data_IF_322814844245
#
_entry.id   IF_322814844245
#
_cell.length_a   1.000
_cell.length_b   1.000
_cell.length_c   1.000
_cell.angle_alpha   90.00
_cell.angle_beta   90.00
_cell.angle_gamma   90.00
#
_symmetry.space_group_name_H-M   'P 1'
#
loop_
_entity.id
_entity.type
_entity.pdbx_description
1 polymer ?
#
# COMPACT_ATOMS: atom_id res chain seq x y z
N UNK A 1 49.33 -46.10 -14.54
CA UNK A 1 49.35 -46.89 -13.70
C UNK A 1 47.82 -46.95 -12.79
N UNK A 2 47.14 -47.16 -13.86
CA UNK A 2 46.65 -48.64 -14.18
C UNK A 2 45.86 -48.95 -12.58
N UNK A 3 44.60 -49.12 -12.13
CA UNK A 3 43.48 -49.87 -13.02
C UNK A 3 42.50 -50.33 -11.51
N UNK A 4 41.41 -49.94 -11.83
CA UNK A 4 40.00 -50.86 -12.03
C UNK A 4 39.82 -51.85 -10.88
N UNK A 5 38.42 -52.42 -10.38
CA UNK A 5 37.36 -52.85 -10.84
C UNK A 5 36.13 -52.76 -9.27
N UNK A 6 35.18 -52.55 -10.13
CA UNK A 6 34.01 -53.57 -10.40
C UNK A 6 33.37 -53.99 -9.92
N UNK A 7 32.00 -53.66 -9.58
CA UNK A 7 30.91 -54.45 -9.26
C UNK A 7 30.03 -54.94 -8.30
N UNK A 8 28.83 -54.58 -7.60
CA UNK A 8 27.93 -55.62 -7.91
C UNK A 8 26.39 -55.12 -7.73
N UNK A 9 25.44 -55.61 -8.02
CA UNK A 9 23.91 -55.29 -8.22
C UNK A 9 23.36 -56.73 -7.45
N UNK A 10 22.91 -55.75 -6.72
CA UNK A 10 21.23 -56.36 -5.92
C UNK A 10 19.51 -55.89 -6.33
N UNK A 11 19.21 -56.74 -6.75
CA UNK A 11 17.73 -56.65 -7.19
C UNK A 11 16.88 -56.89 -6.04
N UNK A 12 15.53 -56.83 -6.03
CA UNK A 12 14.67 -57.39 -5.39
C UNK A 12 13.87 -58.01 -4.41
N UNK A 13 13.21 -57.75 -4.06
CA UNK A 13 11.79 -57.05 -4.57
C UNK A 13 10.04 -56.08 -3.93
N UNK A 14 9.32 -56.36 -5.10
CA UNK A 14 8.05 -55.85 -4.53
C UNK A 14 7.36 -56.55 -3.83
N UNK A 15 6.50 -55.99 -3.12
CA UNK A 15 5.44 -56.87 -2.12
C UNK A 15 3.95 -55.99 -2.40
N UNK A 16 3.05 -55.81 -3.30
CA UNK A 16 2.05 -55.69 -3.49
C UNK A 16 0.95 -56.07 -2.12
N UNK A 17 -0.14 -55.79 -1.55
CA UNK A 17 -0.83 -56.05 -0.79
C UNK A 17 -2.24 -55.53 -1.28
N UNK A 18 -3.10 -55.77 -1.81
CA UNK A 18 -4.34 -55.32 -1.97
C UNK A 18 -5.18 -56.65 -0.78
N UNK A 19 -6.21 -55.64 0.32
CA UNK A 19 -7.08 -56.74 0.36
C UNK A 19 -8.69 -56.21 0.41
N UNK A 20 -9.51 -57.09 -0.17
CA UNK A 20 -10.71 -56.41 -0.11
C UNK A 20 -11.95 -56.06 0.73
N UNK A 21 -12.69 -55.29 0.89
CA UNK A 21 -14.32 -55.47 0.86
C UNK A 21 -14.26 -57.00 1.81
N UNK A 22 -15.34 -56.52 3.25
CA UNK A 22 -16.16 -57.27 3.13
C UNK A 22 -17.69 -56.26 4.19
N UNK A 23 -18.84 -56.10 3.51
CA UNK A 23 -20.01 -55.90 3.87
C UNK A 23 -20.17 -57.02 5.14
N UNK A 24 -21.30 -56.70 6.29
CA UNK A 24 -21.91 -57.17 6.87
C UNK A 24 -22.83 -56.41 7.53
N UNK A 25 -24.69 -56.67 6.79
CA UNK A 25 -25.52 -55.95 7.38
C UNK A 25 -25.93 -57.03 8.50
N UNK A 26 -26.56 -56.28 9.66
CA UNK A 26 -27.28 -56.32 10.40
C UNK A 26 -28.57 -56.05 10.83
N UNK A 27 -30.10 -56.12 10.87
CA UNK A 27 -30.66 -55.33 11.41
C UNK A 27 -31.12 -55.92 12.72
N UNK A 28 -32.02 -55.14 13.37
CA UNK A 28 -32.99 -55.20 14.66
C UNK A 28 -34.02 -53.87 14.84
N UNK A 29 -34.71 -54.27 15.05
CA UNK A 29 -36.04 -53.30 15.32
C UNK A 29 -36.09 -53.29 16.65
N UNK A 30 -36.77 -52.28 17.58
CA UNK A 30 -37.55 -52.36 18.34
C UNK A 30 -36.98 -50.43 18.75
N UNK A 31 -37.82 -49.22 18.55
CA UNK A 31 -39.40 -48.91 19.26
C UNK A 31 -38.97 -48.11 20.33
N UNK A 32 -39.43 -46.79 20.02
CA UNK A 32 -40.53 -45.76 20.55
C UNK A 32 -40.07 -44.12 20.52
N UNK A 33 -41.51 -44.16 19.85
CA UNK A 33 -41.87 -42.55 19.65
C UNK A 33 -41.06 -41.22 20.76
N UNK A 34 -40.89 -40.73 20.33
CA UNK A 34 -40.98 -39.08 20.07
C UNK A 34 -40.56 -38.01 19.21
N UNK A 35 -41.48 -37.79 18.54
CA UNK A 35 -41.40 -36.45 17.70
C UNK A 35 -40.84 -35.22 18.15
N UNK A 36 -39.66 -34.82 18.00
CA UNK A 36 -38.81 -33.17 17.98
C UNK A 36 -38.93 -33.04 16.61
N UNK A 37 -40.36 -31.94 16.72
CA UNK A 37 -39.81 -31.21 15.06
C UNK A 37 -38.81 -30.96 15.00
N UNK A 38 -37.94 -30.80 14.18
CA UNK A 38 -36.73 -29.85 13.46
C UNK A 38 -37.23 -28.25 12.80
N UNK A 39 -36.72 -27.69 13.64
CA UNK A 39 -36.51 -26.25 13.31
C UNK A 39 -35.94 -26.51 12.18
N UNK A 40 -36.82 -25.87 10.97
CA UNK A 40 -35.81 -25.35 9.59
C UNK A 40 -35.15 -24.17 9.56
N UNK A 41 -33.42 -24.40 8.42
CA UNK A 41 -32.97 -23.37 8.85
C UNK A 41 -33.80 -22.18 8.54
N UNK A 42 -33.36 -21.04 9.35
CA UNK A 42 -33.56 -19.64 9.14
C UNK A 42 -33.13 -19.36 7.75
N UNK A 43 -33.82 -18.68 7.05
CA UNK A 43 -33.24 -18.05 5.82
C UNK A 43 -32.34 -16.66 6.60
N UNK A 44 -31.03 -16.66 6.55
CA UNK A 44 -30.41 -15.38 6.61
C UNK A 44 -30.86 -14.20 5.51
N UNK A 45 -31.93 -13.22 6.20
CA UNK A 45 -32.23 -12.41 5.28
C UNK A 45 -30.72 -11.54 4.51
N UNK A 46 -30.63 -11.22 2.98
CA UNK A 46 -29.65 -10.79 2.63
C UNK A 46 -29.59 -8.68 3.22
N UNK A 47 -29.10 -8.39 3.70
CA UNK A 47 -28.75 -7.52 4.25
C UNK A 47 -28.91 -6.40 3.40
N UNK A 48 -30.43 -5.72 3.36
CA UNK A 48 -30.27 -4.58 2.24
C UNK A 48 -29.67 -3.64 2.05
N UNK A 49 -28.95 -3.49 0.93
CA UNK A 49 -27.73 -2.27 0.64
C UNK A 49 -28.43 -1.07 1.73
N UNK A 50 -26.91 -0.70 2.26
CA UNK A 50 -26.92 0.26 3.18
C UNK A 50 -27.38 1.67 2.39
N UNK A 51 -28.35 2.34 2.82
CA UNK A 51 -28.94 3.96 1.74
C UNK A 51 -27.42 4.52 2.30
N UNK A 52 -26.45 4.92 1.08
CA UNK A 52 -25.40 6.00 1.38
C UNK A 52 -26.43 7.23 1.53
N UNK A 53 -26.23 7.94 2.47
CA UNK A 53 -27.01 8.73 2.87
C UNK A 53 -26.23 9.95 1.56
N UNK A 54 -27.34 11.08 0.93
CA UNK A 54 -26.73 12.29 0.17
C UNK A 54 -26.27 12.88 0.82
N UNK A 55 -24.55 12.70 0.34
CA UNK A 55 -23.47 13.73 0.89
C UNK A 55 -23.96 15.42 0.77
N UNK A 56 -24.30 15.81 1.35
CA UNK A 56 -24.28 17.47 1.66
C UNK A 56 -23.98 17.99 0.37
N UNK A 57 -24.29 18.51 0.16
CA UNK A 57 -23.78 19.38 -1.39
C UNK A 57 -23.08 20.86 -1.30
N UNK A 58 -22.60 21.17 0.36
CA UNK A 58 -21.87 22.35 0.49
C UNK A 58 -20.76 22.87 0.32
N UNK A 59 -19.62 21.65 -0.08
CA UNK A 59 -18.80 22.26 -0.97
C UNK A 59 -18.37 22.47 -2.33
N UNK A 60 -19.20 22.95 -2.69
CA UNK A 60 -19.16 23.33 -4.07
C UNK A 60 -18.65 24.95 -4.07
N UNK A 61 -17.19 24.81 -3.31
CA UNK A 61 -16.29 25.94 -3.77
C UNK A 61 -15.95 26.23 -4.60
N UNK A 62 -15.56 27.57 -5.75
CA UNK A 62 -14.76 27.45 -6.98
C UNK A 62 -13.32 26.88 -6.70
N UNK A 63 -13.31 25.75 -6.86
CA UNK A 63 -11.69 25.39 -6.45
C UNK A 63 -10.68 25.41 -7.49
N UNK A 64 -11.17 26.40 -8.51
CA UNK A 64 -10.75 26.76 -10.17
C UNK A 64 -11.04 25.30 -11.16
N UNK A 65 -9.56 25.45 -11.95
CA UNK A 65 -9.08 24.32 -12.95
C UNK A 65 -9.18 23.26 -12.09
N UNK A 66 -9.21 21.84 -12.68
CA UNK A 66 -8.06 20.86 -12.18
C UNK A 66 -6.89 20.73 -12.33
N UNK A 67 -6.40 20.04 -11.07
CA UNK A 67 -4.36 20.60 -10.71
C UNK A 67 -3.91 19.68 -12.03
N UNK A 68 -3.22 20.15 -12.65
CA UNK A 68 -2.05 19.50 -13.87
C UNK A 68 -1.41 18.49 -13.09
N UNK A 69 -1.23 17.26 -13.48
CA UNK A 69 -0.39 16.46 -13.75
C UNK A 69 0.17 15.67 -14.68
N UNK A 70 2.13 15.71 -14.53
CA UNK A 70 2.55 14.92 -15.96
C UNK A 70 2.64 13.74 -15.44
N UNK A 71 1.13 12.31 -15.86
CA UNK A 71 1.56 10.94 -15.83
C UNK A 71 2.99 10.16 -16.88
N UNK A 72 3.40 11.33 -17.63
CA UNK A 72 4.52 10.31 -18.54
C UNK A 72 6.24 10.51 -17.86
N UNK A 73 6.11 11.66 -17.17
CA UNK A 73 6.91 11.98 -15.80
C UNK A 73 7.13 11.05 -15.42
N UNK A 74 5.57 10.94 -14.08
CA UNK A 74 5.91 9.79 -13.29
C UNK A 74 5.95 8.17 -13.63
N UNK A 75 5.41 8.11 -14.95
CA UNK A 75 6.06 7.07 -15.69
C UNK A 75 7.47 6.72 -15.44
N UNK A 76 7.94 7.53 -15.99
CA UNK A 76 9.70 7.42 -16.40
C UNK A 76 10.36 7.48 -15.07
N UNK A 77 9.61 8.15 -14.09
CA UNK A 77 10.16 7.90 -12.61
C UNK A 77 10.47 6.46 -12.08
N UNK A 78 9.31 5.94 -12.39
CA UNK A 78 8.92 4.70 -12.02
C UNK A 78 9.88 3.29 -12.58
N UNK A 79 9.93 3.40 -14.10
CA UNK A 79 10.80 2.98 -14.76
C UNK A 79 12.07 3.09 -14.33
N UNK A 80 13.09 4.60 -13.92
CA UNK A 80 14.12 4.50 -13.54
C UNK A 80 14.43 4.30 -12.29
N UNK A 81 13.37 4.26 -11.07
CA UNK A 81 13.71 3.66 -9.78
C UNK A 81 13.52 1.96 -9.77
N UNK A 82 12.63 1.40 -11.13
CA UNK A 82 12.61 -0.24 -11.39
C UNK A 82 13.58 -0.26 -11.63
N UNK A 83 14.52 0.39 -12.47
CA UNK A 83 15.94 0.18 -13.24
C UNK A 83 16.94 -0.05 -12.44
N UNK A 84 16.60 0.33 -11.22
CA UNK A 84 18.13 -0.29 -9.77
C UNK A 84 17.98 -1.55 -9.41
N UNK A 85 16.71 -2.13 -10.01
CA UNK A 85 16.95 -3.89 -9.24
C UNK A 85 15.68 -3.69 -8.13
N UNK A 86 15.74 -5.19 -7.19
CA UNK A 86 15.27 -4.99 -5.94
C UNK A 86 16.31 -4.48 -4.96
N UNK A 87 15.28 -3.47 -4.15
CA UNK A 87 15.92 -2.42 -2.84
C UNK A 87 15.51 -2.78 -1.82
N UNK A 88 15.47 -3.63 -1.14
CA UNK A 88 15.57 -3.94 -0.32
C UNK A 88 16.11 -3.38 1.02
N UNK A 89 16.07 -2.91 2.26
CA UNK A 89 16.04 -2.06 3.35
C UNK A 89 17.82 -2.73 3.35
N UNK A 90 18.85 -1.84 3.59
CA UNK A 90 20.56 -1.86 3.82
C UNK A 90 20.78 -2.55 2.42
N UNK A 91 20.32 -2.82 1.15
CA UNK A 91 20.97 -2.75 0.05
C UNK A 91 21.39 -1.80 -0.92
N UNK A 92 22.44 -2.07 -1.57
CA UNK A 92 23.11 -0.63 -2.44
C UNK A 92 22.18 -0.37 -3.44
N UNK A 93 21.42 -1.29 -4.11
CA UNK A 93 19.92 -0.65 -4.73
C UNK A 93 19.38 0.72 -3.96
N UNK A 94 18.62 -0.06 -2.69
CA UNK A 94 17.99 0.78 -1.95
C UNK A 94 18.77 2.24 -1.73
N UNK A 95 20.52 1.91 -1.73
CA UNK A 95 20.91 3.18 -1.34
C UNK A 95 20.89 4.26 -2.35
N UNK A 96 21.12 3.60 -3.87
CA UNK A 96 20.83 4.23 -4.70
C UNK A 96 19.44 4.76 -5.19
N UNK A 97 18.15 4.47 -4.73
CA UNK A 97 17.08 4.84 -4.76
C UNK A 97 16.91 5.90 -3.61
N UNK A 98 17.58 6.11 -2.43
CA UNK A 98 17.62 7.33 -1.72
C UNK A 98 17.98 8.60 -2.67
N UNK A 99 19.34 8.49 -2.92
CA UNK A 99 20.38 9.16 -3.82
C UNK A 99 19.80 10.06 -4.58
N UNK A 100 18.85 9.21 -5.44
CA UNK A 100 18.14 9.19 -6.35
C UNK A 100 17.08 9.96 -6.13
N UNK A 101 16.27 9.84 -5.76
CA UNK A 101 15.00 10.68 -4.44
C UNK A 101 15.50 12.38 -4.28
N UNK A 102 16.58 12.36 -3.48
CA UNK A 102 17.33 13.89 -3.07
C UNK A 102 18.00 13.99 -4.58
N UNK A 103 18.28 13.84 -5.09
CA UNK A 103 18.98 14.43 -6.74
C UNK A 103 17.71 14.95 -7.58
N UNK A 104 16.39 14.39 -7.06
CA UNK A 104 14.75 15.06 -7.65
C UNK A 104 14.65 16.15 -6.97
N UNK A 105 14.98 16.34 -5.71
CA UNK A 105 14.33 17.17 -4.98
C UNK A 105 15.48 18.23 -4.46
N UNK A 106 16.27 18.66 -5.66
CA UNK A 106 17.94 19.25 -5.32
C UNK A 106 16.88 21.14 -5.57
N UNK A 107 17.08 21.70 -4.22
CA UNK A 107 16.50 23.21 -4.56
C UNK A 107 15.60 23.05 -3.70
N UNK A 108 15.01 22.02 -3.16
CA UNK A 108 13.56 22.33 -2.16
C UNK A 108 14.22 22.00 -0.68
N UNK A 109 13.57 22.26 0.07
CA UNK A 109 13.48 21.93 1.65
C UNK A 109 13.43 21.14 1.87
N UNK A 110 14.27 20.06 2.15
CA UNK A 110 14.51 18.41 2.77
C UNK A 110 15.39 18.34 4.00
N UNK A 111 14.29 17.61 4.77
CA UNK A 111 14.76 16.84 6.13
C UNK A 111 14.55 15.30 6.02
N UNK A 112 15.91 15.12 6.78
CA UNK A 112 15.80 13.00 6.86
C UNK A 112 15.68 12.92 8.16
N UNK A 113 14.72 12.18 8.32
CA UNK A 113 14.67 11.05 9.90
C UNK A 113 15.76 9.47 9.17
N UNK A 114 17.03 10.04 9.50
CA UNK A 114 17.47 8.91 9.95
C UNK A 114 17.93 8.16 11.10
N UNK A 115 17.93 7.32 11.30
CA UNK A 115 18.08 6.01 12.34
C UNK A 115 18.62 4.34 12.03
N UNK A 116 18.84 3.68 13.21
CA UNK A 116 19.05 2.12 12.98
C UNK A 116 18.02 1.65 13.28
N UNK A 117 17.36 0.29 13.20
CA UNK A 117 16.77 -0.99 13.71
C UNK A 117 17.16 -1.58 13.89
N UNK A 118 17.04 -2.59 14.74
CA UNK A 118 17.26 -4.25 15.38
C UNK A 118 16.46 -4.82 14.90
N UNK A 119 17.01 -5.74 13.76
CA UNK A 119 15.87 -6.71 13.54
C UNK A 119 16.21 -8.42 13.97
N UNK A 120 15.60 -9.02 13.36
CA UNK A 120 16.25 -10.77 13.32
C UNK A 120 16.91 -11.33 12.21
N UNK A 121 17.21 -10.55 11.29
CA UNK A 121 17.67 -10.54 10.27
C UNK A 121 18.76 -9.48 10.05
N UNK A 122 19.45 -8.65 11.04
CA UNK A 122 20.38 -8.01 11.36
C UNK A 122 19.95 -6.31 11.67
N UNK A 123 21.31 -5.64 11.84
CA UNK A 123 20.42 -4.01 11.61
C UNK A 123 20.79 -3.71 10.27
N UNK A 124 19.66 -2.37 10.28
CA UNK A 124 19.54 -1.68 9.45
C UNK A 124 19.69 -0.78 9.79
N UNK A 125 20.29 0.73 8.05
CA UNK A 125 19.97 1.64 8.38
C UNK A 125 19.10 2.19 7.55
N UNK A 126 17.45 3.23 8.31
CA UNK A 126 16.47 3.49 7.87
C UNK A 126 16.89 5.00 7.68
N UNK A 127 15.78 5.71 6.63
CA UNK A 127 15.68 6.59 6.11
C UNK A 127 14.80 7.52 5.29
N UNK A 128 13.81 7.90 6.34
CA UNK A 128 12.44 8.61 6.14
C UNK A 128 12.82 10.26 5.27
N UNK A 129 12.57 10.41 4.26
CA UNK A 129 13.04 11.28 3.35
C UNK A 129 11.66 12.47 3.56
N UNK A 130 11.72 13.90 3.85
CA UNK A 130 10.62 15.02 3.82
C UNK A 130 10.64 15.58 3.25
N UNK A 131 10.48 16.35 2.34
CA UNK A 131 10.28 17.34 1.33
C UNK A 131 9.14 18.55 1.56
N UNK A 132 9.53 19.50 1.97
CA UNK A 132 8.78 20.62 2.47
C UNK A 132 8.61 21.45 1.68
N UNK A 133 6.91 21.92 1.38
CA UNK A 133 6.57 23.21 0.99
C UNK A 133 5.51 23.74 1.73
N UNK A 134 6.03 25.00 2.13
CA UNK A 134 5.75 25.72 3.23
C UNK A 134 4.33 26.69 2.20
N UNK A 135 3.32 26.15 3.42
CA UNK A 135 1.68 27.17 2.76
C UNK A 135 1.72 28.32 3.75
N UNK A 136 0.92 29.30 3.83
CA UNK A 136 0.26 30.12 4.25
C UNK A 136 -0.66 30.12 6.06
N UNK A 137 -1.28 28.60 5.55
CA UNK A 137 -2.44 28.59 6.91
C UNK A 137 -1.33 27.58 7.59
N UNK A 138 -1.84 27.59 9.18
CA UNK A 138 -1.19 27.06 10.08
C UNK A 138 -1.53 25.29 9.88
N UNK A 139 -1.04 24.68 9.53
CA UNK A 139 -1.03 23.20 9.85
C UNK A 139 -0.43 22.25 8.63
N UNK A 140 -0.25 20.89 8.35
CA UNK A 140 0.46 19.74 7.61
C UNK A 140 -0.48 19.43 6.91
N UNK A 141 -0.57 19.07 5.34
CA UNK A 141 -0.85 17.95 4.92
C UNK A 141 0.31 17.08 4.56
N UNK A 142 0.60 16.20 5.31
CA UNK A 142 1.52 14.44 4.73
C UNK A 142 0.73 13.67 3.55
N UNK A 143 1.67 14.36 2.37
CA UNK A 143 1.58 12.96 1.62
C UNK A 143 2.70 11.89 1.66
N UNK A 144 2.62 10.54 1.64
CA UNK A 144 3.29 9.84 1.95
C UNK A 144 3.30 8.04 1.06
N UNK A 145 4.78 7.96 0.73
CA UNK A 145 4.85 6.62 0.28
C UNK A 145 6.19 5.94 0.70
N UNK A 146 6.28 4.48 0.55
CA UNK A 146 7.57 3.63 0.86
C UNK A 146 8.31 3.75 -0.51
N UNK A 147 9.32 3.53 -0.21
CA UNK A 147 10.00 3.61 -1.74
C UNK A 147 11.34 2.31 -1.52
N UNK A 148 11.02 1.19 -0.03
CA UNK A 148 11.55 -0.29 0.00
C UNK A 148 11.29 -0.91 -1.23
N UNK A 149 11.55 -2.46 -0.98
CA UNK A 149 11.24 -3.70 -1.41
C UNK A 149 11.17 -4.67 -0.45
N UNK A 150 9.89 -5.64 -0.81
CA UNK A 150 10.22 -6.56 -0.10
C UNK A 150 11.21 -7.76 0.96
N UNK A 151 11.86 -7.70 2.02
CA UNK A 151 12.99 -7.65 2.31
C UNK A 151 13.09 -9.51 1.96
N UNK A 152 12.28 -10.13 2.17
CA UNK A 152 12.20 -11.68 1.90
C UNK A 152 12.04 -11.79 0.60
N UNK A 153 11.82 -11.48 -1.01
CA UNK A 153 12.29 -11.29 -1.63
C UNK A 153 13.24 -10.80 -2.43
N UNK A 154 14.38 -10.59 -1.32
CA UNK A 154 15.82 -9.89 -1.75
C UNK A 154 16.74 -10.59 -2.67
N UNK A 155 16.67 -12.03 -2.67
CA UNK A 155 17.55 -12.94 -3.38
C UNK A 155 17.03 -12.83 -4.94
N UNK A 156 15.78 -12.53 -5.07
CA UNK A 156 14.79 -12.79 -6.84
C UNK A 156 14.85 -10.92 -7.65
N UNK A 157 13.93 -11.40 -8.76
CA UNK A 157 14.09 -10.73 -9.71
C UNK A 157 13.01 -9.44 -9.05
N UNK A 158 11.85 -9.60 -7.78
CA UNK A 158 11.28 -8.12 -7.72
C UNK A 158 11.94 -7.46 -7.76
N UNK A 159 10.82 -6.64 -8.33
CA UNK A 159 11.17 -4.86 -8.51
C UNK A 159 10.20 -3.94 -7.85
N UNK A 160 9.31 -4.37 -7.44
CA UNK A 160 8.41 -3.41 -6.75
C UNK A 160 7.95 -2.70 -7.71
N UNK A 161 7.18 -2.74 -8.56
CA UNK A 161 6.72 -2.07 -9.37
C UNK A 161 5.88 -0.95 -9.63
N UNK A 162 4.61 -1.56 -8.63
CA UNK A 162 3.02 -0.82 -8.83
C UNK A 162 3.93 -0.22 -6.78
N UNK A 163 4.99 -1.66 -5.94
CA UNK A 163 4.61 -1.78 -4.84
C UNK A 163 5.66 -1.15 -4.46
N UNK A 164 5.61 0.45 -3.92
CA UNK A 164 6.71 1.50 -3.61
C UNK A 164 6.85 2.18 -4.83
N UNK A 165 7.45 1.69 -5.98
CA UNK A 165 7.92 2.82 -7.27
C UNK A 165 7.02 3.25 -7.87
N UNK A 166 5.46 2.94 -7.62
CA UNK A 166 4.78 3.71 -8.56
C UNK A 166 4.24 5.43 -7.90
N UNK A 167 3.88 5.32 -6.44
CA UNK A 167 3.57 5.94 -4.98
C UNK A 167 4.87 7.03 -4.98
N UNK A 168 6.40 6.34 -5.22
CA UNK A 168 7.37 7.20 -4.95
C UNK A 168 7.34 7.75 -5.93
N UNK A 169 7.42 7.36 -7.50
CA UNK A 169 7.65 8.44 -8.50
C UNK A 169 6.16 8.99 -8.42
N UNK A 170 4.85 9.01 -7.94
CA UNK A 170 4.06 9.69 -8.57
C UNK A 170 4.31 11.27 -7.43
N UNK A 171 4.64 11.08 -6.10
CA UNK A 171 5.27 12.05 -4.91
C UNK A 171 6.47 12.56 -5.78
N UNK A 172 7.47 12.15 -6.49
CA UNK A 172 8.74 13.02 -7.30
C UNK A 172 7.89 14.10 -8.55
N UNK A 173 6.67 13.43 -8.94
CA UNK A 173 6.12 14.56 -9.68
C UNK A 173 4.76 15.48 -9.28
N UNK A 174 4.41 14.99 -7.62
CA UNK A 174 3.71 16.09 -6.99
C UNK A 174 4.58 17.29 -6.64
N UNK A 175 5.70 16.81 -6.02
CA UNK A 175 7.19 17.92 -6.19
C UNK A 175 7.09 18.46 -7.18
N UNK A 176 7.74 18.14 -8.16
CA UNK A 176 7.40 19.51 -8.95
C UNK A 176 6.38 20.03 -9.51
N UNK A 177 5.45 19.73 -9.28
CA UNK A 177 4.08 20.16 -9.20
C UNK A 177 4.11 21.89 -8.01
N UNK A 178 4.56 21.32 -6.90
CA UNK A 178 4.79 22.28 -5.84
C UNK A 178 5.70 23.34 -5.61
N UNK A 179 7.07 22.98 -6.42
CA UNK A 179 8.61 23.60 -6.52
C UNK A 179 7.70 24.88 -6.96
N UNK A 180 8.04 25.60 -6.30
CA UNK A 180 8.66 27.23 -6.58
C UNK A 180 6.87 27.84 -6.73
N UNK A 181 6.02 27.00 -6.33
CA UNK A 181 4.62 27.97 -6.06
C UNK A 181 4.66 28.46 -4.45
N UNK A 182 3.90 29.30 -4.47
CA UNK A 182 3.18 29.92 -3.33
C UNK A 182 1.79 29.19 -3.14
N UNK A 183 1.83 28.44 -1.48
CA UNK A 183 1.06 27.76 -1.19
C UNK A 183 -0.19 28.80 -0.25
N UNK A 184 -1.19 29.22 -0.68
CA UNK A 184 -2.37 29.89 0.18
C UNK A 184 -2.82 28.91 1.48
N UNK A 185 -2.65 27.67 1.13
CA UNK A 185 -3.43 26.61 1.82
C UNK A 185 -2.72 26.48 3.13
N UNK A 186 -2.21 25.57 3.19
CA UNK A 186 -1.99 24.45 4.35
C UNK A 186 -0.77 24.22 3.80
N UNK A 187 0.79 24.06 4.52
CA UNK A 187 1.89 23.22 4.11
C UNK A 187 1.67 21.49 3.73
N UNK A 188 2.59 21.31 2.33
CA UNK A 188 2.40 20.12 2.56
C UNK A 188 3.54 19.24 2.20
N UNK A 189 3.74 18.32 3.03
CA UNK A 189 5.40 17.71 3.10
C UNK A 189 4.99 16.67 2.34
N UNK A 190 5.64 16.06 1.79
CA UNK A 190 6.01 14.69 0.80
C UNK A 190 7.05 13.86 1.37
N UNK A 191 6.48 12.69 2.26
CA UNK A 191 7.24 11.62 2.95
C UNK A 191 6.95 10.48 2.39
N UNK A 192 8.62 10.71 1.36
CA UNK A 192 9.14 9.34 0.85
C UNK A 192 9.37 8.37 2.35
N UNK A 193 8.73 7.40 3.02
CA UNK A 193 8.82 6.68 3.94
C UNK A 193 10.33 5.46 3.95
N UNK A 194 10.48 4.94 4.97
CA UNK A 194 11.54 3.94 4.57
C UNK A 194 10.99 2.67 5.34
N UNK A 195 11.55 1.35 5.01
CA UNK A 195 11.59 0.46 5.95
C UNK A 195 9.90 0.08 6.27
N UNK A 196 8.84 -0.14 5.52
CA UNK A 196 7.90 -0.32 4.87
C UNK A 196 7.42 -2.13 5.12
N UNK A 197 8.14 -2.78 4.65
CA UNK A 197 8.19 -3.52 3.93
C UNK A 197 8.85 -4.69 4.78
N UNK A 198 7.96 -5.73 5.46
CA UNK A 198 8.37 -6.75 6.46
C UNK A 198 9.64 -7.54 6.23
N UNK A 199 10.01 -7.17 7.61
CA UNK A 199 11.42 -7.97 7.33
C UNK A 199 11.49 -10.10 7.28
N UNK A 200 10.70 -10.19 7.56
CA UNK A 200 10.03 -11.70 7.47
C UNK A 200 8.92 -12.50 7.29
N UNK A 201 8.35 -13.29 6.75
CA UNK A 201 7.14 -13.71 6.64
C UNK A 201 6.52 -13.98 8.12
N UNK A 202 5.51 -13.96 8.58
CA UNK A 202 4.04 -13.50 7.79
C UNK A 202 4.77 -11.92 8.44
N UNK A 203 3.97 -11.12 7.68
CA UNK A 203 3.47 -9.80 7.96
C UNK A 203 3.25 -8.95 9.48
N UNK A 204 3.90 -8.72 10.37
CA UNK A 204 3.21 -8.00 11.21
C UNK A 204 3.93 -6.42 12.09
N UNK A 205 2.83 -6.00 12.59
CA UNK A 205 3.34 -4.87 13.17
C UNK A 205 4.70 -4.70 14.02
N UNK A 206 5.19 -5.74 14.25
CA UNK A 206 6.76 -5.74 14.71
C UNK A 206 7.84 -6.07 14.04
N UNK A 207 7.37 -6.12 12.71
CA UNK A 207 8.71 -6.58 11.66
C UNK A 207 8.50 -5.64 10.27
N UNK A 208 7.59 -4.62 10.30
CA UNK A 208 7.12 -4.07 9.19
C UNK A 208 7.15 -2.29 9.96
N UNK A 209 6.97 -1.49 8.38
CA UNK A 209 6.63 -0.06 8.72
C UNK A 209 7.28 0.74 9.54
N UNK A 210 8.73 0.12 10.15
CA UNK A 210 9.59 0.40 10.97
C UNK A 210 9.80 2.33 10.36
N UNK A 211 9.63 2.71 9.52
CA UNK A 211 10.07 4.37 9.19
C UNK A 211 9.40 5.28 10.00
N UNK A 212 7.91 4.90 9.10
CA UNK A 212 6.26 5.76 10.34
C UNK A 212 6.31 5.35 11.65
N UNK A 213 6.55 4.23 12.17
CA UNK A 213 6.40 3.95 13.24
C UNK A 213 7.26 5.01 14.17
N UNK A 214 8.72 5.20 13.77
CA UNK A 214 10.27 5.79 14.09
C UNK A 214 9.54 7.72 14.09
N UNK A 215 9.27 7.92 13.25
CA UNK A 215 8.53 9.33 12.55
C UNK A 215 7.64 9.63 13.04
N UNK A 216 6.34 8.69 13.25
CA UNK A 216 5.18 8.96 13.80
C UNK A 216 5.14 9.28 15.82
N UNK A 217 6.33 8.65 16.37
CA UNK A 217 6.70 8.55 17.51
C UNK A 217 7.33 9.93 17.41
N UNK A 218 8.55 10.26 17.21
CA UNK A 218 9.50 12.16 16.81
C UNK A 218 8.32 12.75 16.71
N UNK A 219 7.49 12.71 16.11
CA UNK A 219 6.53 14.08 15.78
C UNK A 219 5.70 13.96 16.94
N UNK A 220 4.93 13.19 17.57
CA UNK A 220 4.58 12.94 18.43
C UNK A 220 5.60 13.87 19.53
N UNK A 221 6.57 13.45 20.21
CA UNK A 221 7.38 14.03 21.23
C UNK A 221 7.88 15.30 21.00
N UNK A 222 8.10 16.00 19.33
CA UNK A 222 8.52 17.36 19.42
C UNK A 222 7.23 18.38 19.06
N UNK A 223 6.08 17.58 19.01
CA UNK A 223 4.54 18.23 19.03
C UNK A 223 3.94 18.60 17.28
N UNK A 224 4.92 18.29 16.41
CA UNK A 224 4.72 18.42 14.91
C UNK A 224 3.08 17.53 14.73
N UNK A 225 3.11 16.28 15.32
CA UNK A 225 2.17 15.62 14.97
C UNK A 225 0.67 16.43 15.33
N UNK A 226 0.69 17.65 16.17
CA UNK A 226 -0.83 18.38 16.15
C UNK A 226 -0.68 19.04 15.58
N UNK A 227 -0.24 19.47 14.24
CA UNK A 227 -0.31 20.39 13.19
C UNK A 227 -0.35 19.42 11.77
N UNK A 228 -0.87 17.98 12.17
CA UNK A 228 -0.83 17.73 10.52
C UNK A 228 -2.54 17.47 10.38
N UNK A 229 -3.26 18.15 9.81
CA UNK A 229 -4.47 18.22 9.08
C UNK A 229 -4.72 16.96 8.72
N UNK A 230 -4.06 16.09 7.30
CA UNK A 230 -4.48 15.19 6.68
C UNK A 230 -2.85 14.36 6.35
N UNK A 231 -3.34 13.20 6.79
CA UNK A 231 -2.08 11.93 6.34
C UNK A 231 -2.88 11.34 5.32
N UNK A 232 -2.31 11.41 3.75
CA UNK A 232 -2.24 11.15 2.71
C UNK A 232 -1.64 9.78 2.42
N UNK A 233 -1.56 8.35 2.99
CA UNK A 233 -0.67 7.45 1.97
C UNK A 233 -0.91 6.74 0.54
N UNK A 234 -0.15 6.69 -0.01
CA UNK A 234 -0.32 6.29 -1.49
C UNK A 234 0.55 4.71 -1.75
N UNK A 235 0.01 3.97 -1.96
CA UNK A 235 0.61 2.84 -1.98
C UNK A 235 0.25 1.88 -3.31
N UNK A 236 0.36 1.01 -4.18
CA UNK A 236 0.40 0.58 -5.50
C UNK A 236 -0.36 1.00 -5.72
N UNK A 237 -0.47 2.17 -6.49
CA UNK A 237 -1.58 3.30 -7.12
C UNK A 237 -1.62 2.98 -8.68
N UNK A 238 -0.49 2.12 -9.04
CA UNK A 238 0.05 2.29 -10.66
C UNK A 238 -0.98 1.03 -11.99
N UNK A 239 -1.42 0.35 -11.17
CA UNK A 239 -2.08 -0.92 -12.12
C UNK A 239 -2.47 -0.21 -12.87
N UNK A 240 -2.77 -0.79 -14.38
CA UNK A 240 -3.68 -0.85 -15.22
C UNK A 240 -5.04 -0.80 -15.18
N UNK A 241 -5.23 -1.65 -14.68
CA UNK A 241 -6.78 -1.57 -14.23
C UNK A 241 -7.54 -1.10 -12.35
N UNK A 242 -6.53 -0.10 -12.67
CA UNK A 242 -6.97 1.22 -11.03
C UNK A 242 -7.99 0.54 -10.46
N UNK A 243 -8.18 0.32 -9.21
CA UNK A 243 -9.45 0.39 -8.23
C UNK A 243 -8.92 0.40 -6.82
N UNK A 244 -8.78 1.88 -6.59
CA UNK A 244 -8.51 2.08 -5.55
C UNK A 244 -9.70 1.70 -4.23
N UNK A 245 -9.04 0.51 -3.08
CA UNK A 245 -10.25 0.38 -2.06
C UNK A 245 -10.32 1.41 -1.24
N UNK A 246 -11.56 1.36 -0.59
CA UNK A 246 -11.99 2.01 0.57
C UNK A 246 -11.45 0.81 2.02
N UNK A 247 -10.46 1.87 2.83
CA UNK A 247 -9.95 1.33 3.61
C UNK A 247 -10.85 1.34 5.28
N UNK A 248 -11.65 0.38 6.06
CA UNK A 248 -11.99 -0.04 6.87
C UNK A 248 -10.86 0.97 8.29
N UNK A 249 -9.97 0.85 8.04
CA UNK A 249 -8.65 1.56 9.25
C UNK A 249 -8.76 2.97 9.02
N UNK A 250 -8.89 3.64 7.81
CA UNK A 250 -8.87 5.25 7.15
C UNK A 250 -10.40 6.04 8.11
N UNK A 251 -10.04 7.26 8.24
CA UNK A 251 -10.52 8.26 8.67
C UNK A 251 -11.96 8.55 7.46
N UNK A 252 -13.05 8.60 7.76
CA UNK A 252 -13.78 8.15 7.09
C UNK A 252 -14.23 9.38 6.07
N UNK A 253 -14.32 10.73 6.81
CA UNK A 253 -14.35 11.97 6.29
C UNK A 253 -13.88 12.33 5.33
N UNK A 254 -11.89 11.89 5.70
CA UNK A 254 -11.17 12.24 4.52
C UNK A 254 -10.75 11.00 2.90
N UNK A 255 -11.29 9.91 3.47
CA UNK A 255 -11.97 9.10 2.25
C UNK A 255 -13.25 9.74 1.40
N UNK A 256 -14.27 9.92 1.87
CA UNK A 256 -15.51 11.02 1.28
C UNK A 256 -14.97 12.04 0.75
N UNK A 257 -14.02 12.72 1.20
CA UNK A 257 -13.18 13.97 0.65
C UNK A 257 -12.51 13.37 -0.59
N UNK A 258 -11.59 12.10 -0.37
CA UNK A 258 -11.07 11.83 -2.24
C UNK A 258 -12.20 11.51 -3.02
N UNK A 259 -13.04 11.13 -2.59
CA UNK A 259 -14.55 10.35 -3.40
C UNK A 259 -14.69 11.67 -4.22
N UNK A 260 -15.14 12.66 -3.36
CA UNK A 260 -15.67 13.72 -3.75
C UNK A 260 -14.54 14.66 -5.13
N UNK A 261 -13.21 14.43 -4.47
CA UNK A 261 -12.27 14.99 -5.42
C UNK A 261 -12.36 14.24 -6.99
N UNK A 262 -12.52 12.87 -6.70
CA UNK A 262 -12.94 11.98 -7.96
C UNK A 262 -13.73 11.88 -8.47
N UNK A 263 -15.06 12.15 -7.92
CA UNK A 263 -15.96 12.63 -8.53
C UNK A 263 -16.04 13.69 -9.47
N UNK A 264 -15.54 14.88 -8.88
CA UNK A 264 -15.54 16.15 -9.49
C UNK A 264 -14.34 16.43 -10.65
N UNK A 265 -13.56 15.53 -10.50
CA UNK A 265 -12.84 15.31 -11.80
C UNK A 265 -13.73 14.27 -13.19
N UNK A 266 -14.34 13.17 -12.53
CA UNK A 266 -15.09 12.24 -13.60
C UNK A 266 -14.22 10.74 -13.60
N UNK A 267 -13.53 10.68 -12.35
CA UNK A 267 -12.91 9.67 -11.68
C UNK A 267 -13.25 8.73 -10.72
N UNK A 268 -14.55 9.01 -10.38
CA UNK A 268 -15.07 7.97 -8.98
C UNK A 268 -15.10 6.26 -9.21
N UNK A 269 -15.49 6.45 -10.99
CA UNK A 269 -15.14 5.01 -10.77
C UNK A 269 -14.05 3.82 -10.42
N UNK A 270 -13.30 4.41 -10.34
CA UNK A 270 -11.70 3.94 -9.64
C UNK A 270 -11.76 4.33 -7.93
N UNK A 271 -12.52 4.42 -7.66
CA UNK A 271 -12.42 4.84 -6.05
C UNK A 271 -13.55 4.17 -5.40
N UNK A 272 -13.01 3.60 -4.34
CA UNK A 272 -13.90 2.71 -3.22
C UNK A 272 -15.25 1.87 -3.50
N UNK A 273 -14.99 1.12 -4.52
CA UNK A 273 -16.03 -0.02 -5.40
C UNK A 273 -16.17 -1.00 -3.84
N UNK A 274 -14.82 -1.31 -3.29
CA UNK A 274 -15.29 -2.59 -2.43
C UNK A 274 -14.08 -2.27 -1.05
N UNK A 275 -14.80 -2.49 -0.01
CA UNK A 275 -14.07 -2.11 1.02
C UNK A 275 -13.04 -3.23 1.85
N UNK A 276 -11.85 -2.95 2.59
CA UNK A 276 -11.16 -3.75 2.89
C UNK A 276 -10.64 -2.68 4.34
N UNK A 277 -9.73 -3.88 5.70
CA UNK A 277 -8.81 -3.34 6.41
C UNK A 277 -7.68 -3.91 5.98
N UNK A 278 -7.18 -2.69 5.92
CA UNK A 278 -5.58 -2.47 5.86
C UNK A 278 -4.83 -2.09 6.82
N UNK A 279 -4.11 -2.68 6.97
CA UNK A 279 -2.65 -2.69 7.80
C UNK A 279 -1.30 -1.71 7.18
N UNK A 280 -1.30 -0.90 7.52
CA UNK A 280 -0.06 0.25 6.56
C UNK A 280 0.18 1.08 7.00
N UNK A 281 1.28 1.90 6.51
CA UNK A 281 2.26 3.01 6.97
C UNK A 281 1.28 4.31 7.74
N UNK A 282 -0.40 4.48 7.33
CA UNK A 282 -1.35 5.57 7.82
C UNK A 282 -1.51 4.95 9.05
N UNK A 283 -1.46 3.59 9.77
CA UNK A 283 -1.73 3.38 11.18
C UNK A 283 -1.19 3.92 12.52
N UNK A 284 0.10 4.25 12.06
CA UNK A 284 0.89 5.00 13.36
C UNK A 284 0.49 6.34 13.61
N UNK A 285 -0.12 7.01 12.42
CA UNK A 285 -0.63 8.43 12.57
C UNK A 285 -2.16 7.83 13.08
N UNK A 286 -2.99 7.40 12.51
CA UNK A 286 -4.03 7.07 12.89
C UNK A 286 -4.31 6.58 14.30
N UNK A 287 -2.99 5.61 15.14
CA UNK A 287 -2.82 5.41 16.26
C UNK A 287 -2.92 7.33 17.39
N UNK A 288 -2.57 7.89 16.42
CA UNK A 288 -2.05 9.09 17.25
C UNK A 288 -2.93 10.37 17.06
N UNK A 289 -4.43 9.82 16.44
CA UNK A 289 -5.76 10.88 16.21
C UNK A 289 -5.50 11.88 14.76
N UNK A 290 -4.31 11.08 14.05
CA UNK A 290 -4.26 12.36 12.93
C UNK A 290 -5.09 11.70 12.00
N UNK A 291 -5.86 12.59 11.03
CA UNK A 291 -7.04 12.30 10.34
C UNK A 291 -6.10 11.65 9.22
N UNK A 292 -6.23 10.28 8.78
CA UNK A 292 -5.29 9.72 7.83
C UNK A 292 -6.15 8.67 6.99
N UNK A 293 -6.05 8.63 5.45
CA UNK A 293 -6.27 7.96 4.31
C UNK A 293 -5.34 6.85 3.82
N UNK A 294 -5.55 6.07 3.26
CA UNK A 294 -4.58 4.73 2.41
C UNK A 294 -5.43 4.45 1.24
N UNK A 295 -4.87 5.36 0.07
CA UNK A 295 -4.99 5.34 -1.57
C UNK A 295 -4.31 3.95 -1.86
N UNK A 296 -4.77 2.65 -1.60
CA UNK A 296 -4.22 1.88 -2.13
C UNK A 296 -4.88 1.11 -3.28
N UNK A 297 -4.54 0.39 -4.27
CA UNK A 297 -5.10 -0.83 -5.32
C UNK A 297 -4.73 -2.38 -4.53
N UNK A 298 -5.71 -2.54 -3.82
CA UNK A 298 -4.98 -4.16 -3.16
C UNK A 298 -5.57 -5.64 -4.15
N UNK A 299 -6.08 -5.21 -5.26
CA UNK A 299 -6.57 -5.86 -6.17
C UNK A 299 -5.98 -6.09 -7.72
N UNK A 300 -4.46 -5.91 -7.66
CA UNK A 300 -3.31 -6.01 -8.44
C UNK A 300 -3.41 -7.02 -9.30
N UNK A 301 -3.48 -6.72 -10.16
CA UNK A 301 -4.10 -8.13 -11.54
C UNK A 301 -5.47 -8.37 -10.26
N UNK A 302 -5.68 -9.61 -11.60
CA UNK A 302 -6.74 -10.48 -11.00
C UNK A 302 -6.92 -11.23 -9.25
N UNK A 303 -7.25 -10.82 -8.20
CA UNK A 303 -7.39 -11.02 -6.79
C UNK A 303 -5.76 -11.52 -6.55
N UNK A 304 -5.35 -9.64 -6.72
CA UNK A 304 -3.61 -9.53 -6.54
C UNK A 304 -2.94 -10.87 -6.38
N UNK A 305 -2.59 -11.01 -7.65
CA UNK A 305 -1.79 -12.09 -7.95
C UNK A 305 -0.45 -11.51 -8.91
N UNK A 306 -0.65 -9.94 -8.89
CA UNK A 306 1.00 -9.75 -9.01
C UNK A 306 1.97 -8.88 -7.87
N UNK A 307 1.26 -8.74 -6.83
CA UNK A 307 1.33 -8.28 -5.41
C UNK A 307 3.03 -9.58 -4.61
N UNK A 308 4.14 -8.87 -4.40
CA UNK A 308 4.68 -9.56 -3.79
C UNK A 308 4.97 -10.77 -4.82
N UNK A 309 5.23 -10.60 -5.76
CA UNK A 309 5.61 -11.55 -6.87
C UNK A 309 6.99 -10.67 -7.78
N UNK A 310 7.67 -11.85 -8.57
CA UNK A 310 8.87 -10.86 -9.96
C UNK A 310 7.69 -10.53 -10.80
N UNK A 311 5.95 -11.17 -10.90
CA UNK A 311 5.29 -10.26 -11.93
C UNK A 311 5.38 -9.21 -11.22
N UNK A 312 5.35 -7.83 -10.19
CA UNK A 312 4.90 -6.85 -10.48
C UNK A 312 5.95 -6.20 -10.92
N UNK A 313 5.67 -5.47 -12.20
CA UNK A 313 6.72 -5.18 -13.43
C UNK A 313 5.93 -3.80 -14.17
N UNK A 314 7.02 -3.02 -14.72
CA UNK A 314 6.49 -1.86 -15.26
C UNK A 314 5.23 -2.09 -16.44
N UNK A 315 5.04 -3.21 -17.14
CA UNK A 315 4.22 -3.80 -17.98
C UNK A 315 3.02 -3.98 -17.28
N UNK A 316 2.62 -3.79 -16.20
CA UNK A 316 1.18 -4.02 -15.05
C UNK A 316 0.57 -2.70 -14.99
N UNK A 317 1.87 -1.58 -14.82
CA UNK A 317 1.17 -0.51 -14.71
C UNK A 317 0.96 0.87 -16.06
N UNK A 318 0.19 1.69 -15.50
CA UNK A 318 -0.70 2.62 -16.73
C UNK A 318 -0.43 4.20 -16.17
N UNK A 319 0.26 4.60 -17.17
CA UNK A 319 0.42 6.23 -16.94
C UNK A 319 -0.74 7.16 -16.81
N UNK A 320 -2.17 6.37 -16.99
CA UNK A 320 -3.48 7.22 -16.87
C UNK A 320 -3.58 6.64 -15.45
N UNK A 321 -3.17 5.59 -14.73
CA UNK A 321 -3.80 5.51 -13.30
C UNK A 321 -2.68 6.25 -12.37
N UNK A 322 -1.38 6.54 -12.92
CA UNK A 322 -0.49 7.75 -12.26
C UNK A 322 -1.47 8.87 -12.31
N UNK A 323 -1.91 9.81 -13.37
CA UNK A 323 -2.92 10.46 -13.37
C UNK A 323 -3.76 10.61 -12.72
N UNK A 324 -4.70 10.00 -12.89
CA UNK A 324 -6.09 9.56 -12.15
C UNK A 324 -5.78 9.90 -10.37
N UNK A 325 -5.03 8.86 -9.82
CA UNK A 325 -4.35 8.90 -8.50
C UNK A 325 -3.67 10.45 -8.15
N UNK A 326 -2.50 11.05 -8.67
CA UNK A 326 -2.26 12.30 -8.18
C UNK A 326 -2.93 13.42 -8.36
N UNK A 327 -3.84 13.46 -9.63
CA UNK A 327 -4.77 14.78 -10.02
C UNK A 327 -5.96 14.75 -8.92
N UNK A 328 -6.44 13.69 -8.47
CA UNK A 328 -7.32 13.34 -7.21
C UNK A 328 -6.51 13.77 -5.77
N UNK A 329 -5.18 13.35 -5.77
CA UNK A 329 -4.87 13.87 -4.36
C UNK A 329 -4.37 15.21 -4.44
N UNK A 330 -3.91 15.83 -5.25
CA UNK A 330 -4.29 17.28 -6.05
C UNK A 330 -5.17 18.23 -5.66
N UNK A 331 -6.32 17.42 -6.04
CA UNK A 331 -7.77 18.29 -5.29
C UNK A 331 -8.05 18.17 -4.24
N UNK A 332 -7.67 16.95 -3.65
CA UNK A 332 -7.79 16.54 -2.07
C UNK A 332 -7.46 17.82 -1.31
N UNK A 333 -5.87 18.05 -1.66
CA UNK A 333 -5.30 19.01 -0.97
C UNK A 333 -5.86 20.35 -1.11
N UNK A 334 -6.37 20.89 -2.57
CA UNK A 334 -7.35 22.12 -2.69
C UNK A 334 -8.24 22.16 -2.02
N UNK A 335 -9.17 20.87 -1.77
CA UNK A 335 -10.41 20.63 -0.74
C UNK A 335 -10.21 21.18 0.75
N UNK A 336 -9.41 20.25 0.91
CA UNK A 336 -8.63 20.91 2.36
C UNK A 336 -8.01 22.10 2.70
N UNK A 337 -7.69 22.42 1.57
CA UNK A 337 -7.39 24.23 2.06
C UNK A 337 -8.60 24.83 2.27
N UNK A 338 -10.04 24.71 1.70
CA UNK A 338 -10.96 25.33 1.40
C UNK A 338 -12.01 24.68 3.29
N UNK A 339 -11.70 23.53 3.89
CA UNK A 339 -12.21 23.49 4.98
C UNK A 339 -11.76 24.21 6.55
#
# INVERSE_FOLDING_TARGET
MTLNERRKRGRGPSLSIAVALSVSLALALSGCSSTKEAAAPKEVAASAPVAVSPISSTIQADLGPPPSFNSARAMQYVKEIVAFGPRPIGSANHKKVEDYIHAHLKGDVVEDDAFDIDTTEGKFPVRNIIAKYPGTRDGIIVIASHYDTNYPLRDTAYVGANDGASSSALLLEIANQLRGKKLDGYSVWLLWDDAEEAIKLPWTDDNSVYGVRHLAQKWQDDGTIKNIKAFILEDMIGDADLNIERDENSTPWLEDMVYQAATRLGYQSHFFARTIPMEDDHKPFMQRHVPSADLIDFSYGYDNVFWHTTQDTVDKLSPKSLEIVGTVTLETVQMLDKK
#
